data_IF_860417540205
#
_entry.id   IF_860417540205
#
_cell.length_a   1.000
_cell.length_b   1.000
_cell.length_c   1.000
_cell.angle_alpha   90.00
_cell.angle_beta   90.00
_cell.angle_gamma   90.00
#
_symmetry.space_group_name_H-M   'P 1'
#
loop_
_entity.id
_entity.type
_entity.pdbx_description
1 polymer ?
#
# COMPACT_ATOMS: atom_id res chain seq x y z
N UNK A 1 10.00 31.26 -0.94
CA UNK A 1 9.18 29.81 -1.42
C UNK A 1 8.52 29.50 -0.23
N UNK A 2 7.75 29.22 -0.07
CA UNK A 2 7.11 28.62 1.27
C UNK A 2 7.01 27.02 1.18
N UNK A 3 7.59 25.82 1.94
CA UNK A 3 7.48 24.78 1.98
C UNK A 3 7.06 24.40 3.36
N UNK A 4 5.92 23.41 3.66
CA UNK A 4 5.58 23.01 4.62
C UNK A 4 5.65 21.23 4.65
N UNK A 5 6.45 20.61 5.62
CA UNK A 5 6.87 19.19 4.78
C UNK A 5 5.74 18.41 6.33
N UNK A 6 5.15 17.07 5.90
CA UNK A 6 5.13 16.32 7.78
C UNK A 6 6.21 15.68 8.22
N UNK A 7 7.23 15.58 7.78
CA UNK A 7 8.22 15.87 8.76
C UNK A 7 8.92 16.98 10.07
N UNK A 8 8.17 18.21 9.48
CA UNK A 8 8.54 19.39 10.54
C UNK A 8 7.23 19.95 11.39
N UNK A 9 6.16 18.56 10.98
CA UNK A 9 4.96 19.64 11.89
C UNK A 9 3.85 18.53 11.79
N UNK A 10 2.71 18.27 13.13
CA UNK A 10 2.34 18.00 13.11
C UNK A 10 1.31 17.87 12.07
N UNK A 11 0.32 16.85 12.26
CA UNK A 11 -0.99 16.76 11.10
C UNK A 11 -2.00 17.46 11.91
N UNK A 12 -2.03 17.66 13.20
CA UNK A 12 -2.50 18.57 13.76
C UNK A 12 -2.33 20.24 13.31
N UNK A 13 -1.18 20.84 13.24
CA UNK A 13 -0.47 22.06 13.06
C UNK A 13 -0.92 22.57 11.21
N UNK A 14 -0.90 20.91 10.68
CA UNK A 14 -0.75 21.35 9.14
C UNK A 14 -2.18 21.71 9.01
N UNK A 15 -3.07 20.79 9.53
CA UNK A 15 -4.80 21.34 9.48
C UNK A 15 -5.00 22.65 10.00
N UNK A 16 -4.27 22.78 10.84
CA UNK A 16 -4.43 24.60 11.87
C UNK A 16 -4.27 25.50 10.26
N UNK A 17 -3.32 25.12 9.69
CA UNK A 17 -2.62 26.11 8.43
C UNK A 17 -4.17 26.84 7.70
N UNK A 18 -4.50 25.31 7.19
CA UNK A 18 -5.57 25.01 5.97
C UNK A 18 -6.96 25.50 6.52
N UNK A 19 -7.42 25.49 7.96
CA UNK A 19 -8.74 25.38 8.30
C UNK A 19 -9.17 26.47 8.07
N UNK A 20 -8.70 27.80 7.97
CA UNK A 20 -9.67 29.09 7.33
C UNK A 20 -8.64 29.87 6.16
N UNK A 21 -7.80 29.09 5.81
CA UNK A 21 -7.38 29.47 4.12
C UNK A 21 -8.36 29.28 3.04
N UNK A 22 -8.03 31.04 2.34
CA UNK A 22 -8.69 30.77 0.93
C UNK A 22 -8.16 31.01 0.11
N UNK A 23 -6.93 31.35 0.17
CA UNK A 23 -6.10 31.54 -0.73
C UNK A 23 -4.58 30.97 -0.40
N UNK A 24 -3.96 29.86 -1.01
CA UNK A 24 -2.68 29.93 -0.52
C UNK A 24 -2.05 29.65 -1.98
N UNK A 25 -0.65 30.18 -1.29
CA UNK A 25 0.37 30.09 -2.67
C UNK A 25 1.82 29.39 -1.92
N UNK A 26 1.27 27.77 -1.72
CA UNK A 26 2.55 26.81 -0.92
C UNK A 26 2.67 25.61 -1.78
N UNK A 27 3.41 24.96 -0.92
CA UNK A 27 4.03 23.55 -1.03
C UNK A 27 3.95 22.83 0.31
N UNK A 28 3.04 21.58 -0.26
CA UNK A 28 2.82 21.04 0.89
C UNK A 28 3.15 19.45 0.80
N UNK A 29 4.11 19.26 1.32
CA UNK A 29 4.66 17.94 1.63
C UNK A 29 4.54 16.72 2.62
N UNK A 30 3.61 15.77 2.39
CA UNK A 30 3.01 14.47 3.37
C UNK A 30 3.55 13.40 2.72
N UNK A 31 4.78 13.17 3.20
CA UNK A 31 5.66 12.25 2.90
C UNK A 31 5.69 10.62 3.64
N UNK A 32 5.26 9.61 3.47
CA UNK A 32 5.79 8.71 4.53
C UNK A 32 5.41 8.95 6.11
N UNK A 33 4.41 9.72 5.92
CA UNK A 33 3.66 10.31 7.68
C UNK A 33 2.74 9.24 8.28
N UNK A 34 2.56 9.37 9.06
CA UNK A 34 1.24 8.64 9.97
C UNK A 34 0.04 9.45 9.75
N UNK A 35 0.00 10.52 9.08
CA UNK A 35 -1.36 11.40 8.93
C UNK A 35 -2.59 10.60 7.73
N UNK A 36 -3.43 11.16 8.53
CA UNK A 36 -5.00 10.70 8.31
C UNK A 36 -5.67 11.34 7.37
N UNK A 37 -5.58 12.86 7.68
CA UNK A 37 -5.79 13.97 6.31
C UNK A 37 -5.44 15.13 6.73
N UNK A 38 -5.87 15.65 5.61
CA UNK A 38 -5.70 17.01 5.05
C UNK A 38 -7.05 18.06 4.69
N UNK A 39 -7.18 18.75 5.80
CA UNK A 39 -8.15 19.99 5.30
C UNK A 39 -7.96 21.30 5.23
N UNK A 40 -9.00 21.51 3.93
CA UNK A 40 -8.71 23.17 3.78
C UNK A 40 -10.17 23.14 3.29
N UNK A 41 -11.08 23.46 4.08
CA UNK A 41 -12.43 23.63 3.76
C UNK A 41 -12.67 24.75 2.96
N UNK A 42 -12.25 25.56 3.37
CA UNK A 42 -12.43 27.57 3.06
C UNK A 42 -11.91 27.81 1.54
N UNK A 43 -10.65 27.30 1.02
CA UNK A 43 -10.00 26.73 0.01
C UNK A 43 -10.48 27.39 -1.01
N UNK A 44 -10.36 28.28 -1.74
CA UNK A 44 -10.67 29.19 -3.17
C UNK A 44 -9.84 29.22 -4.38
N UNK A 45 -8.92 29.20 -4.01
CA UNK A 45 -7.47 29.57 -4.96
C UNK A 45 -6.04 28.55 -4.34
N UNK A 46 -5.39 27.90 -5.17
CA UNK A 46 -4.35 26.99 -4.82
C UNK A 46 -3.18 27.03 -5.65
N UNK A 47 -1.81 27.70 -5.32
CA UNK A 47 -1.08 28.16 -6.00
C UNK A 47 0.32 27.19 -5.83
N UNK A 48 1.27 26.25 -6.81
CA UNK A 48 2.24 26.02 -6.18
C UNK A 48 3.01 27.22 -5.75
N UNK A 49 4.03 26.78 -4.73
CA UNK A 49 5.10 27.66 -4.62
C UNK A 49 6.17 27.48 -5.47
N UNK A 50 6.46 27.31 -6.55
CA UNK A 50 7.09 27.21 -8.00
C UNK A 50 6.54 26.89 -9.17
N UNK A 51 6.91 26.85 -9.82
CA UNK A 51 6.57 25.89 -11.49
C UNK A 51 7.10 24.83 -11.58
N UNK A 52 5.86 23.57 -12.01
CA UNK A 52 6.74 22.50 -12.07
C UNK A 52 6.48 21.27 -10.91
N UNK A 53 6.01 22.35 -9.62
CA UNK A 53 5.78 21.50 -8.67
C UNK A 53 4.34 21.21 -7.79
N UNK A 54 4.10 20.11 -7.74
CA UNK A 54 2.38 20.40 -6.64
C UNK A 54 2.61 21.12 -5.98
N UNK A 55 1.35 21.81 -5.40
CA UNK A 55 1.14 22.39 -4.61
C UNK A 55 0.76 21.58 -3.57
N UNK A 56 0.22 20.41 -3.78
CA UNK A 56 0.24 19.23 -2.56
C UNK A 56 0.64 18.12 -2.77
N UNK A 57 1.51 17.64 -2.00
CA UNK A 57 2.17 16.44 -2.67
C UNK A 57 1.79 15.55 -1.04
N UNK A 58 1.17 14.41 -1.84
CA UNK A 58 0.62 13.39 -0.50
C UNK A 58 0.84 11.94 -1.24
N UNK A 59 2.44 11.32 -0.96
CA UNK A 59 2.99 10.32 -1.21
C UNK A 59 3.17 8.64 -0.15
N UNK A 60 3.00 8.09 -0.07
CA UNK A 60 3.62 6.39 0.59
C UNK A 60 3.01 7.13 2.21
N UNK A 61 1.98 7.44 1.99
CA UNK A 61 1.28 7.76 3.22
C UNK A 61 -0.43 6.42 3.67
N UNK A 62 0.35 5.23 4.69
CA UNK A 62 -0.47 3.77 4.36
C UNK A 62 -1.75 4.42 5.27
N UNK A 63 -1.88 5.30 5.95
CA UNK A 63 -2.53 6.03 7.10
C UNK A 63 -3.96 7.03 6.47
N UNK A 64 -3.28 7.88 4.83
CA UNK A 64 -4.15 8.42 5.00
C UNK A 64 -5.21 8.26 4.05
N UNK A 65 -6.52 9.18 4.29
CA UNK A 65 -7.43 8.42 4.11
C UNK A 65 -8.37 10.23 3.40
N UNK A 66 -8.01 11.13 4.10
CA UNK A 66 -8.96 12.00 3.79
C UNK A 66 -7.44 13.60 3.15
N UNK A 67 -7.64 13.95 1.76
CA UNK A 67 -7.47 15.65 1.32
C UNK A 67 -8.98 15.46 1.33
N UNK A 68 -9.06 17.17 1.60
CA UNK A 68 -10.66 18.00 1.84
C UNK A 68 -10.22 19.37 1.17
N UNK A 69 -10.68 19.36 -0.12
CA UNK A 69 -10.46 20.81 -0.58
C UNK A 69 -11.95 21.04 -1.30
N UNK A 70 -12.30 22.26 -1.00
CA UNK A 70 -13.50 22.62 -2.32
C UNK A 70 -13.56 22.48 -3.75
N UNK A 71 -14.23 21.54 -4.36
CA UNK A 71 -14.71 21.54 -5.51
C UNK A 71 -14.63 22.92 -7.12
N UNK A 72 -14.79 23.79 -5.53
CA UNK A 72 -14.57 25.35 -6.47
C UNK A 72 -13.15 26.06 -6.38
N UNK A 73 -12.21 25.36 -6.15
CA UNK A 73 -10.56 25.51 -5.78
C UNK A 73 -10.53 25.72 -7.74
N UNK A 74 -9.89 27.07 -8.11
CA UNK A 74 -9.33 27.41 -8.85
C UNK A 74 -7.41 27.72 -8.10
N UNK A 75 -7.14 27.01 -10.06
CA UNK A 75 -5.56 26.67 -10.04
C UNK A 75 -5.80 26.74 -11.55
N UNK A 76 -4.05 27.39 -11.67
CA UNK A 76 -3.54 27.43 -13.20
C UNK A 76 -3.55 26.78 -14.15
N UNK A 77 -4.41 26.61 -15.03
CA UNK A 77 -4.66 25.42 -16.23
C UNK A 77 -3.57 24.90 -16.14
N UNK A 78 -3.29 23.79 -17.11
CA UNK A 78 -2.02 22.73 -17.28
C UNK A 78 -0.90 22.89 -16.14
N UNK A 79 -1.29 22.48 -14.80
CA UNK A 79 -0.43 22.62 -14.13
C UNK A 79 -0.52 21.62 -13.41
N UNK A 80 0.16 20.80 -13.05
CA UNK A 80 0.01 19.34 -11.41
C UNK A 80 -0.04 20.35 -10.36
N UNK A 81 -1.18 20.56 -10.39
CA UNK A 81 -1.24 21.30 -8.79
C UNK A 81 -1.38 19.83 -7.84
N UNK A 82 -1.50 18.53 -7.64
CA UNK A 82 -1.90 17.38 -6.95
C UNK A 82 -0.78 16.50 -7.81
N UNK A 83 -0.12 16.10 -6.62
CA UNK A 83 0.55 14.65 -6.80
C UNK A 83 0.01 13.53 -5.49
N UNK A 84 -0.44 12.59 -5.86
CA UNK A 84 -1.39 11.83 -4.99
C UNK A 84 -1.01 10.57 -5.03
N UNK A 85 0.14 9.14 -4.77
CA UNK A 85 0.80 7.74 -5.10
C UNK A 85 0.69 7.73 -3.57
N UNK A 86 0.83 6.02 -4.26
CA UNK A 86 0.99 4.97 -2.79
C UNK A 86 0.35 5.14 -1.49
N UNK A 87 -1.19 5.90 -1.33
CA UNK A 87 -1.98 6.06 -0.50
C UNK A 87 -2.89 5.10 -0.24
N UNK A 88 -3.01 3.55 0.07
CA UNK A 88 -3.48 2.51 -0.18
C UNK A 88 -5.40 2.65 0.52
N UNK A 89 -5.31 3.66 1.76
CA UNK A 89 -6.60 3.87 2.37
C UNK A 89 -7.24 5.03 2.12
N UNK A 90 -6.61 5.86 0.78
CA UNK A 90 -7.39 6.95 -0.04
C UNK A 90 -8.80 5.93 -0.83
N UNK A 91 -9.65 6.45 -0.45
CA UNK A 91 -11.26 5.94 -1.01
C UNK A 91 -11.46 5.83 -2.55
N UNK A 92 -11.15 5.08 -3.44
CA UNK A 92 -11.22 4.53 -4.88
C UNK A 92 -12.51 6.23 -5.42
N UNK A 93 -13.57 6.52 -4.34
CA UNK A 93 -14.41 7.68 -5.21
C UNK A 93 -13.83 9.17 -4.77
N UNK A 94 -12.97 9.10 -3.93
CA UNK A 94 -11.88 10.38 -3.17
C UNK A 94 -10.92 10.22 -4.51
N UNK A 95 -10.57 9.40 -4.72
CA UNK A 95 -9.36 9.11 -5.97
C UNK A 95 -9.82 10.09 -7.42
N UNK A 96 -10.93 9.24 -7.89
CA UNK A 96 -11.83 9.41 -9.17
C UNK A 96 -12.06 11.05 -8.85
N UNK A 97 -12.45 11.43 -8.11
CA UNK A 97 -12.84 12.74 -7.62
C UNK A 97 -11.42 13.52 -7.72
N UNK A 98 -10.72 13.28 -7.60
CA UNK A 98 -9.44 14.53 -8.09
C UNK A 98 -8.93 14.49 -9.33
N UNK A 99 -9.31 13.02 -10.34
CA UNK A 99 -8.76 12.76 -11.16
C UNK A 99 -9.63 13.67 -12.57
N UNK A 100 -10.68 13.73 -11.89
CA UNK A 100 -11.66 14.71 -12.57
C UNK A 100 -11.26 16.12 -12.31
N UNK A 101 -11.31 16.60 -11.18
CA UNK A 101 -10.65 17.87 -10.67
C UNK A 101 -9.30 18.48 -11.43
N UNK A 102 -8.91 17.34 -11.69
CA UNK A 102 -7.11 17.69 -12.36
C UNK A 102 -6.53 16.65 -13.63
N UNK A 103 -6.82 16.99 -14.66
CA UNK A 103 -6.64 15.79 -15.60
C UNK A 103 -4.61 15.73 -15.71
N UNK A 104 -4.15 16.84 -15.33
CA UNK A 104 -2.46 16.90 -15.03
C UNK A 104 -1.53 16.44 -13.98
N UNK A 105 -2.69 16.34 -13.18
CA UNK A 105 -2.14 15.77 -11.70
C UNK A 105 -1.87 14.31 -12.01
N UNK A 106 -0.93 13.64 -11.15
CA UNK A 106 -0.33 12.92 -10.83
C UNK A 106 -1.33 11.84 -9.93
N UNK A 107 -2.28 11.25 -10.26
CA UNK A 107 -3.50 10.61 -9.33
C UNK A 107 -2.98 8.98 -9.24
N UNK A 108 -2.50 8.32 -8.84
CA UNK A 108 -2.00 6.87 -8.31
C UNK A 108 -2.86 6.07 -7.33
N UNK A 109 -2.75 6.95 -6.45
CA UNK A 109 -3.12 6.45 -5.01
C UNK A 109 -3.97 5.18 -4.22
N UNK A 110 -4.59 4.52 -5.68
CA UNK A 110 -5.19 3.63 -4.95
C UNK A 110 -5.56 2.63 -6.64
N UNK A 111 -4.27 2.83 -7.51
CA UNK A 111 -4.53 1.95 -8.99
C UNK A 111 -3.92 0.93 -8.33
N UNK A 112 -4.60 -0.44 -7.74
CA UNK A 112 -4.28 -1.76 -7.12
C UNK A 112 -4.02 -2.48 -8.56
N UNK A 113 -4.44 -3.64 -8.72
CA UNK A 113 -4.28 -4.13 -9.71
C UNK A 113 -4.73 -4.25 -10.45
N UNK A 114 -5.80 -2.52 -11.03
CA UNK A 114 -6.98 -2.66 -11.76
C UNK A 114 -8.25 -3.76 -12.15
N UNK A 115 -8.47 -4.37 -10.94
CA UNK A 115 -9.20 -5.52 -11.04
C UNK A 115 -10.90 -5.01 -10.27
N UNK A 116 -11.55 -5.37 -10.94
CA UNK A 116 -13.15 -5.52 -11.18
C UNK A 116 -13.93 -6.35 -9.80
N UNK A 117 -14.92 -6.13 -9.88
CA UNK A 117 -15.63 -6.96 -8.66
C UNK A 117 -15.99 -8.45 -9.35
N UNK A 118 -15.09 -9.32 -9.67
CA UNK A 118 -15.74 -10.56 -9.94
C UNK A 118 -14.53 -11.44 -9.41
N UNK A 119 -14.74 -12.86 -9.43
CA UNK A 119 -13.50 -13.99 -9.16
C UNK A 119 -12.66 -13.48 -10.56
N UNK A 120 -11.05 -14.04 -10.28
CA UNK A 120 -10.35 -13.89 -11.48
C UNK A 120 -9.59 -15.25 -11.48
N UNK A 121 -8.92 -15.77 -12.24
CA UNK A 121 -7.78 -16.61 -11.89
C UNK A 121 -6.52 -16.60 -11.54
N UNK A 122 -5.49 -17.11 -10.64
CA UNK A 122 -4.38 -16.49 -9.85
C UNK A 122 -3.44 -16.33 -11.29
N UNK A 123 -3.45 -16.73 -13.04
CA UNK A 123 -2.80 -16.07 -13.83
C UNK A 123 -3.24 -14.66 -14.06
N UNK A 124 -4.64 -14.40 -14.18
CA UNK A 124 -5.11 -13.30 -14.66
C UNK A 124 -4.54 -12.19 -13.36
N UNK A 125 -4.83 -12.38 -12.16
CA UNK A 125 -3.93 -12.00 -11.23
C UNK A 125 -2.73 -11.25 -11.00
N UNK A 126 -1.87 -12.39 -11.20
CA UNK A 126 -0.38 -11.58 -12.08
C UNK A 126 -0.34 -10.76 -13.02
N UNK A 127 -0.88 -11.20 -13.81
CA UNK A 127 -0.64 -10.62 -15.09
C UNK A 127 -1.23 -8.88 -14.94
N UNK A 128 -1.97 -8.56 -13.62
CA UNK A 128 -2.47 -7.55 -13.41
C UNK A 128 -1.84 -7.16 -12.13
N UNK A 129 -1.67 -7.83 -11.32
CA UNK A 129 -0.21 -7.50 -10.01
C UNK A 129 0.71 -7.27 -10.04
N UNK A 130 1.65 -8.47 -10.93
CA UNK A 130 3.08 -8.03 -11.17
C UNK A 130 3.55 -6.80 -11.45
N UNK A 131 4.79 -6.49 -10.65
CA UNK A 131 5.37 -4.75 -10.47
C UNK A 131 4.60 -4.12 -10.02
N UNK A 132 2.89 -4.57 -9.02
CA UNK A 132 2.77 -3.09 -8.66
C UNK A 132 2.82 -3.77 -7.29
N UNK A 133 2.61 -2.02 -6.89
CA UNK A 133 3.00 -1.60 -5.62
C UNK A 133 2.54 -1.66 -4.60
N UNK A 134 1.23 -1.18 -5.10
CA UNK A 134 -0.45 -1.63 -4.16
C UNK A 134 -0.81 -2.85 -4.88
N UNK A 135 -1.50 -3.66 -4.06
CA UNK A 135 -2.42 -4.96 -4.69
C UNK A 135 -3.26 -5.06 -3.32
N UNK A 136 -4.51 -4.53 -3.96
CA UNK A 136 -5.41 -4.45 -3.04
C UNK A 136 -7.28 -5.15 -3.98
N UNK A 137 -7.83 -5.79 -3.25
CA UNK A 137 -9.30 -6.23 -4.16
C UNK A 137 -10.21 -4.66 -4.61
N UNK A 138 -10.98 -5.03 -5.09
CA UNK A 138 -12.23 -4.39 -5.73
C UNK A 138 -13.00 -4.48 -4.12
N UNK A 139 -13.79 -3.12 -3.81
CA UNK A 139 -14.46 -3.02 -2.55
C UNK A 139 -15.60 -4.62 -2.35
N UNK A 140 -15.78 -5.73 -1.32
CA UNK A 140 -16.45 -6.66 -1.19
C UNK A 140 -16.04 -7.90 -1.92
N UNK A 141 -14.83 -7.82 -2.48
CA UNK A 141 -13.99 -9.13 -2.85
C UNK A 141 -12.40 -9.72 -2.89
N UNK A 142 -11.54 -10.49 -2.59
CA UNK A 142 -10.59 -10.82 -1.97
C UNK A 142 -9.86 -11.71 -3.14
N UNK A 143 -8.56 -11.37 -3.17
CA UNK A 143 -7.16 -12.06 -3.71
C UNK A 143 -7.22 -13.30 -3.33
N UNK A 144 -6.82 -14.33 -3.70
CA UNK A 144 -6.24 -15.04 -3.42
C UNK A 144 -5.48 -16.27 -4.31
N UNK A 145 -4.41 -16.43 -3.94
CA UNK A 145 -3.00 -16.92 -4.43
C UNK A 145 -2.91 -18.18 -3.87
N UNK A 146 -2.99 -19.34 -5.33
CA UNK A 146 -1.74 -20.67 -4.01
C UNK A 146 -1.01 -21.48 -5.32
N UNK A 147 0.40 -21.59 -4.89
CA UNK A 147 0.96 -22.28 -5.55
C UNK A 147 0.57 -23.49 -6.29
N UNK A 148 -0.79 -23.75 -6.26
CA UNK A 148 -1.30 -24.91 -7.12
C UNK A 148 -1.03 -24.78 -8.43
N UNK A 149 -1.41 -23.15 -8.57
CA UNK A 149 -1.60 -22.82 -10.36
C UNK A 149 -1.03 -21.61 -10.51
N UNK A 150 0.39 -21.44 -10.01
CA UNK A 150 1.14 -20.25 -10.34
C UNK A 150 2.40 -20.74 -10.18
N UNK A 151 3.88 -19.99 -10.78
CA UNK A 151 5.10 -20.50 -10.56
C UNK A 151 5.61 -19.88 -9.59
N UNK A 152 6.56 -19.90 -9.31
CA UNK A 152 8.00 -19.43 -7.90
C UNK A 152 7.93 -17.83 -8.72
N UNK A 153 8.23 -18.02 -9.57
CA UNK A 153 8.95 -17.12 -10.35
C UNK A 153 7.46 -15.46 -10.29
N UNK A 154 6.10 -15.89 -10.88
CA UNK A 154 5.14 -15.50 -10.86
C UNK A 154 4.78 -14.72 -9.15
N UNK A 155 4.86 -15.78 -8.18
CA UNK A 155 4.48 -15.30 -7.07
C UNK A 155 5.41 -14.19 -6.27
N UNK A 156 6.96 -14.62 -7.16
CA UNK A 156 7.15 -13.27 -6.77
C UNK A 156 7.67 -11.85 -7.58
N UNK A 157 6.93 -12.44 -8.96
CA UNK A 157 6.84 -10.89 -9.66
C UNK A 157 5.55 -10.07 -8.99
N UNK A 158 4.67 -10.08 -8.17
CA UNK A 158 3.79 -10.07 -7.90
C UNK A 158 3.99 -9.61 -6.43
N UNK A 159 5.00 -10.16 -5.45
CA UNK A 159 5.71 -9.25 -4.43
C UNK A 159 6.86 -8.55 -4.51
N UNK A 160 7.47 -8.50 -5.62
CA UNK A 160 8.88 -7.56 -5.80
C UNK A 160 8.68 -6.56 -5.43
N UNK A 161 7.60 -5.65 -6.05
CA UNK A 161 7.44 -4.51 -5.86
C UNK A 161 6.58 -3.73 -4.81
N UNK A 162 5.58 -4.62 -4.30
CA UNK A 162 4.24 -4.69 -3.29
C UNK A 162 4.91 -3.94 -1.84
N UNK A 163 4.10 -2.86 -1.50
CA UNK A 163 4.43 -1.85 -0.67
C UNK A 163 3.14 -2.17 0.93
N UNK A 164 1.94 -2.38 -0.22
CA UNK A 164 0.91 -2.51 0.61
C UNK A 164 0.18 -4.37 -0.25
N UNK A 165 -0.25 -4.99 0.72
CA UNK A 165 -1.15 -6.22 0.23
C UNK A 165 -2.14 -6.89 0.97
N UNK A 166 -3.59 -6.76 0.08
CA UNK A 166 -4.68 -6.94 0.94
C UNK A 166 -4.90 -8.53 0.04
N UNK A 167 -4.53 -9.73 0.95
CA UNK A 167 -4.56 -11.09 -0.09
C UNK A 167 -4.25 -12.20 0.50
N UNK A 168 -4.46 -13.42 0.11
CA UNK A 168 -4.51 -14.57 0.91
C UNK A 168 -2.91 -15.32 -0.09
N UNK A 169 -2.42 -16.00 0.29
CA UNK A 169 -1.30 -16.64 -0.35
C UNK A 169 -0.81 -17.97 0.15
N UNK A 170 -1.08 -18.72 -0.79
CA UNK A 170 -0.57 -20.42 -0.05
C UNK A 170 -0.14 -21.03 -0.61
N UNK A 171 1.29 -21.47 -0.43
CA UNK A 171 2.55 -21.68 -0.88
C UNK A 171 2.45 -23.24 0.14
N UNK A 172 1.91 -24.10 -0.40
CA UNK A 172 1.67 -25.49 0.19
C UNK A 172 2.54 -26.64 -0.62
N UNK A 173 3.16 -27.81 -0.16
CA UNK A 173 3.71 -29.10 -0.32
C UNK A 173 4.51 -28.84 -1.98
N UNK A 174 4.82 -27.93 -2.24
CA UNK A 174 5.51 -27.30 -3.20
C UNK A 174 6.53 -27.30 -3.59
N UNK A 175 7.20 -27.10 -4.85
CA UNK A 175 9.00 -27.22 -4.76
C UNK A 175 9.22 -25.58 -5.23
N UNK A 176 8.82 -25.29 -4.55
CA UNK A 176 8.93 -23.59 -4.23
C UNK A 176 10.21 -23.72 -3.12
N UNK A 177 11.14 -22.49 -3.87
CA UNK A 177 12.44 -22.48 -3.22
C UNK A 177 12.57 -21.17 -2.07
N UNK A 178 11.95 -20.17 -2.43
CA UNK A 178 11.79 -18.38 -2.48
C UNK A 178 10.54 -17.90 -2.54
N UNK A 179 10.07 -17.27 -1.93
CA UNK A 179 9.20 -15.71 -1.54
C UNK A 179 9.82 -14.90 -0.91
N UNK A 180 9.74 -13.34 -1.88
CA UNK A 180 10.74 -12.56 -1.51
C UNK A 180 9.75 -11.43 -1.81
N UNK A 181 8.95 -10.73 -0.71
CA UNK A 181 8.20 -9.50 -0.61
C UNK A 181 9.79 -8.39 -0.06
N UNK A 182 10.38 -7.56 -0.61
CA UNK A 182 11.55 -6.93 -0.06
C UNK A 182 11.09 -5.03 0.68
N UNK A 183 9.89 -5.08 -0.22
CA UNK A 183 9.22 -3.40 -0.13
C UNK A 183 8.01 -3.59 1.10
N UNK A 184 7.53 -4.80 1.34
CA UNK A 184 5.89 -4.72 1.78
C UNK A 184 6.29 -4.11 3.59
N UNK A 185 5.61 -3.21 3.50
CA UNK A 185 5.53 -2.28 4.26
C UNK A 185 4.03 -2.15 5.34
N UNK A 186 2.58 -3.28 4.57
CA UNK A 186 1.60 -3.54 5.25
C UNK A 186 1.15 -4.41 4.21
N UNK A 187 0.42 -5.26 5.49
CA UNK A 187 -0.13 -6.78 4.72
C UNK A 187 -1.62 -6.73 5.41
N UNK A 188 -2.62 -7.17 4.84
CA UNK A 188 -3.95 -7.44 5.46
C UNK A 188 -4.15 -8.47 4.72
N UNK A 189 -5.20 -9.74 5.38
CA UNK A 189 -5.24 -11.28 4.58
C UNK A 189 -6.71 -10.65 4.56
N UNK A 190 -6.89 -11.00 3.08
CA UNK A 190 -7.98 -11.52 2.55
C UNK A 190 -9.38 -11.35 3.41
N UNK A 191 -9.29 -12.43 4.26
CA UNK A 191 -10.41 -12.58 5.22
C UNK A 191 -10.47 -12.50 6.91
N UNK A 192 -10.76 -12.00 7.44
CA UNK A 192 -10.73 -12.39 9.50
C UNK A 192 -10.59 -14.13 9.53
N UNK A 193 -9.35 -13.45 10.46
CA UNK A 193 -9.43 -15.57 11.26
C UNK A 193 -7.92 -15.97 10.16
N UNK A 194 -8.24 -15.51 8.97
CA UNK A 194 -7.02 -16.45 7.82
C UNK A 194 -5.97 -15.84 7.70
N UNK A 195 -4.63 -16.31 8.12
CA UNK A 195 -3.58 -16.08 7.65
C UNK A 195 -3.27 -15.54 6.39
N UNK A 196 -2.72 -14.05 6.09
CA UNK A 196 -2.43 -13.35 4.61
C UNK A 196 -1.73 -14.06 3.66
N UNK A 197 -0.43 -14.92 3.95
CA UNK A 197 0.71 -15.79 3.94
C UNK A 197 0.61 -17.37 4.50
N UNK A 198 0.76 -18.57 4.03
CA UNK A 198 0.59 -19.53 4.54
C UNK A 198 2.02 -19.89 3.54
N UNK A 199 3.07 -20.58 4.14
CA UNK A 199 3.84 -21.34 4.19
C UNK A 199 4.19 -22.80 4.29
N UNK A 200 3.40 -23.88 3.73
CA UNK A 200 3.06 -25.24 4.55
C UNK A 200 3.96 -26.58 4.36
N UNK A 201 5.17 -27.18 4.75
CA UNK A 201 5.39 -28.39 4.36
C UNK A 201 6.09 -28.23 2.99
N UNK A 202 6.92 -27.36 2.37
CA UNK A 202 7.38 -27.29 1.19
C UNK A 202 8.75 -27.75 1.03
N UNK A 203 9.58 -29.17 0.74
CA UNK A 203 10.46 -29.86 1.10
C UNK A 203 11.80 -28.97 0.76
N UNK A 204 11.48 -27.77 -0.38
CA UNK A 204 12.85 -27.39 -1.28
C UNK A 204 12.93 -25.32 -0.53
N UNK A 205 11.97 -25.00 -0.23
CA UNK A 205 11.81 -23.84 0.76
C UNK A 205 13.09 -23.31 1.68
N UNK A 206 13.57 -22.45 1.32
CA UNK A 206 15.00 -22.28 1.83
C UNK A 206 14.93 -20.51 2.39
N UNK A 207 14.34 -20.07 1.63
CA UNK A 207 14.33 -18.69 1.43
C UNK A 207 12.60 -17.66 1.74
N UNK A 208 12.53 -17.12 2.51
CA UNK A 208 11.48 -16.89 3.11
C UNK A 208 11.59 -15.51 3.38
N UNK A 209 11.72 -14.32 2.58
CA UNK A 209 12.17 -12.88 3.18
C UNK A 209 11.19 -11.62 2.89
N UNK A 210 10.70 -11.56 3.91
CA UNK A 210 10.05 -10.28 4.12
C UNK A 210 10.49 -8.82 4.52
N UNK A 211 9.69 -7.76 4.44
CA UNK A 211 10.48 -6.40 4.78
C UNK A 211 10.15 -6.72 6.17
N UNK A 212 11.49 -6.01 7.00
CA UNK A 212 11.76 -6.22 8.00
C UNK A 212 10.75 -4.27 8.69
N UNK A 213 10.49 -4.23 7.70
CA UNK A 213 9.24 -2.98 8.45
C UNK A 213 7.70 -2.93 7.76
N UNK A 214 7.23 -4.50 8.02
CA UNK A 214 6.64 -4.71 7.47
C UNK A 214 5.37 -4.31 8.84
N UNK A 215 4.39 -3.16 9.00
CA UNK A 215 3.33 -3.21 9.94
C UNK A 215 1.99 -3.68 9.95
N UNK A 216 1.80 -4.81 10.47
CA UNK A 216 0.26 -5.44 10.77
C UNK A 216 -0.62 -5.25 11.61
N UNK A 217 -1.71 -5.57 11.76
CA UNK A 217 -2.62 -5.53 12.50
C UNK A 217 -2.63 -6.05 14.32
N UNK A 218 -2.07 -5.55 15.26
CA UNK A 218 -1.90 -6.73 16.55
C UNK A 218 -3.36 -7.54 16.66
N UNK A 219 -3.31 -8.80 16.85
CA UNK A 219 -3.87 -9.75 16.94
C UNK A 219 -4.21 -10.58 16.04
N UNK A 220 -3.68 -10.38 14.68
CA UNK A 220 -4.22 -10.62 13.64
C UNK A 220 -2.67 -11.56 12.91
N UNK A 221 -3.02 -13.20 13.11
CA UNK A 221 -1.97 -14.04 12.75
C UNK A 221 -1.76 -14.21 11.35
N UNK A 222 -0.65 -12.97 10.75
CA UNK A 222 -0.44 -12.32 9.32
C UNK A 222 0.33 -14.07 8.34
N UNK A 223 1.11 -14.33 9.10
CA UNK A 223 1.85 -15.24 8.89
C UNK A 223 1.62 -16.86 9.64
N UNK A 224 1.63 -18.07 8.68
CA UNK A 224 1.82 -19.47 9.25
C UNK A 224 2.73 -20.27 8.24
N UNK A 225 4.01 -20.18 8.96
CA UNK A 225 4.84 -20.68 8.20
C UNK A 225 5.30 -21.76 8.93
N UNK A 226 5.31 -23.36 8.67
CA UNK A 226 5.40 -24.96 9.16
C UNK A 226 6.33 -25.70 8.60
N UNK A 227 6.92 -26.99 8.74
CA UNK A 227 7.23 -27.81 7.94
C UNK A 227 7.67 -27.61 6.80
N UNK A 228 8.49 -26.69 6.88
CA UNK A 228 9.85 -26.40 5.81
C UNK A 228 11.02 -26.36 6.24
N UNK A 229 12.09 -27.66 5.99
CA UNK A 229 12.86 -28.08 6.43
C UNK A 229 14.02 -27.43 6.10
N UNK A 230 14.09 -26.39 4.82
CA UNK A 230 15.41 -26.05 4.72
C UNK A 230 15.18 -24.28 4.89
N UNK A 231 14.17 -24.27 5.49
CA UNK A 231 14.33 -22.84 6.28
C UNK A 231 15.46 -22.71 7.15
N UNK A 232 16.38 -21.49 6.79
CA UNK A 232 17.24 -21.40 8.22
C UNK A 232 16.42 -21.47 9.81
N UNK A 233 16.92 -21.64 10.88
CA UNK A 233 16.92 -21.76 12.22
C UNK A 233 16.68 -19.57 12.18
N UNK A 234 17.27 -18.94 11.76
CA UNK A 234 17.84 -17.41 11.50
C UNK A 234 16.97 -17.32 11.11
N UNK A 235 16.08 -17.60 9.73
CA UNK A 235 15.22 -17.06 9.09
C UNK A 235 14.01 -17.21 9.66
N UNK A 236 13.74 -18.15 10.70
CA UNK A 236 12.37 -18.61 11.34
C UNK A 236 12.39 -17.60 12.51
N UNK A 237 13.63 -17.29 13.29
CA UNK A 237 13.59 -15.81 14.87
C UNK A 237 13.66 -14.44 13.82
N UNK A 238 13.90 -14.50 12.31
CA UNK A 238 13.71 -13.42 12.05
C UNK A 238 12.39 -13.21 11.38
N UNK A 239 11.60 -14.00 11.14
CA UNK A 239 10.13 -14.00 11.09
C UNK A 239 9.53 -14.00 12.26
N UNK A 240 9.94 -14.95 13.40
CA UNK A 240 8.88 -14.48 14.91
C UNK A 240 9.29 -13.40 15.39
N UNK A 241 10.82 -12.85 15.04
CA UNK A 241 10.73 -10.97 15.40
C UNK A 241 9.71 -10.13 15.03
N UNK A 242 9.28 -10.28 13.27
CA UNK A 242 8.97 -9.83 12.58
C UNK A 242 7.34 -9.86 13.08
N UNK A 243 6.70 -10.93 13.26
CA UNK A 243 5.12 -11.25 13.89
C UNK A 243 5.51 -11.87 15.15
N UNK A 244 5.88 -11.63 16.28
CA UNK A 244 5.24 -12.61 17.63
C UNK A 244 4.12 -13.33 17.47
N UNK A 245 2.50 -13.11 16.88
CA UNK A 245 1.70 -13.80 17.40
C UNK A 245 1.91 -14.62 16.18
N UNK A 246 2.58 -14.55 15.19
CA UNK A 246 2.34 -15.22 13.61
C UNK A 246 2.71 -17.10 14.36
N UNK A 247 2.43 -18.00 13.23
CA UNK A 247 2.71 -19.60 13.75
C UNK A 247 3.96 -19.60 13.07
N UNK A 248 4.93 -19.53 13.31
CA UNK A 248 6.02 -19.60 12.66
C UNK A 248 7.31 -20.93 13.36
N UNK A 249 7.46 -22.16 12.85
CA UNK A 249 7.63 -23.49 13.16
C UNK A 249 8.59 -23.90 12.28
N UNK A 250 9.74 -24.93 12.79
CA UNK A 250 10.16 -25.82 11.80
C UNK A 250 9.56 -27.07 11.59
N UNK A 251 8.58 -27.61 12.17
CA UNK A 251 8.33 -28.64 12.23
C UNK A 251 6.65 -28.39 11.78
N UNK A 252 5.72 -29.54 11.08
CA UNK A 252 4.62 -29.34 10.86
C UNK A 252 3.53 -28.91 12.05
#
# INVERSE_FOLDING_TARGET
MLVISSEKVTEKEMNALCSKAVYMEICIEITRSSFKELRCPHLRELRPCQLGRPAIKIVNNMNFELLQIPPTVIYKRNTRILEISEDPRMPTALINRYKKFCKQCKITANLGCGLTKRTYSDAEMVAACAGKTIIKPAEGYMLVMSSDTISEAEMNAVCSKAVYMEICITIKASQFRSLKCPHLRQLKSCKPGVPAIRIIGNPNMSTISISKTLIYHRGTRMLEIRGNPKVSAKSLETLRRLCPECVIRAKA
#
